data_IF_165644849513
#
_entry.id   IF_165644849513
#
_cell.length_a   1.000
_cell.length_b   1.000
_cell.length_c   1.000
_cell.angle_alpha   90.00
_cell.angle_beta   90.00
_cell.angle_gamma   90.00
#
_symmetry.space_group_name_H-M   'P 1'
#
loop_
_entity.id
_entity.type
_entity.pdbx_description
1 polymer ?
#
# COMPACT_ATOMS: atom_id res chain seq x y z
N UNK A 1 36.32 8.97 14.37
CA UNK A 1 34.99 9.24 13.47
C UNK A 1 33.89 8.60 14.51
N UNK A 2 33.86 7.75 14.52
CA UNK A 2 32.30 6.70 15.19
C UNK A 2 32.38 6.68 16.76
N UNK A 3 33.44 7.38 17.69
CA UNK A 3 33.69 7.56 18.62
C UNK A 3 32.29 8.72 19.16
N UNK A 4 32.63 10.09 18.32
CA UNK A 4 31.67 11.32 18.37
C UNK A 4 30.35 10.82 17.82
N UNK A 5 30.00 10.02 16.49
CA UNK A 5 28.82 9.48 16.28
C UNK A 5 28.13 8.89 17.26
N UNK A 6 28.60 7.90 18.51
CA UNK A 6 28.17 7.42 19.06
C UNK A 6 27.68 8.54 20.20
N UNK A 7 28.73 9.01 20.92
CA UNK A 7 27.77 10.07 21.69
C UNK A 7 27.17 11.47 21.27
N UNK A 8 27.04 11.11 20.15
CA UNK A 8 25.33 11.74 19.41
C UNK A 8 24.24 10.70 19.70
N UNK A 9 24.64 9.58 19.17
CA UNK A 9 23.62 9.04 19.28
C UNK A 9 23.17 8.55 21.15
N UNK A 10 24.03 8.74 21.74
CA UNK A 10 23.70 8.30 23.82
C UNK A 10 22.62 9.54 23.80
N UNK A 11 23.03 11.13 23.05
CA UNK A 11 22.90 12.29 23.56
C UNK A 11 21.52 12.11 22.88
N UNK A 12 20.77 12.03 21.64
CA UNK A 12 19.70 11.67 20.78
C UNK A 12 18.95 10.38 21.96
N UNK A 13 19.98 9.65 22.37
CA UNK A 13 18.72 8.51 23.02
C UNK A 13 18.37 8.82 24.57
N UNK A 14 18.97 9.93 25.18
CA UNK A 14 18.19 10.93 26.21
C UNK A 14 17.62 11.25 25.86
N UNK A 15 17.84 12.53 24.53
CA UNK A 15 16.57 13.30 24.55
C UNK A 15 14.98 12.30 24.15
N UNK A 16 15.00 11.08 23.59
CA UNK A 16 13.95 10.78 23.25
C UNK A 16 13.61 9.72 24.47
N UNK A 17 13.73 9.91 25.65
CA UNK A 17 13.70 9.63 27.24
C UNK A 17 14.08 7.89 27.24
N UNK A 18 15.11 7.61 26.21
CA UNK A 18 15.78 5.97 26.45
C UNK A 18 16.30 5.78 27.99
N UNK A 19 15.38 4.78 28.40
CA UNK A 19 15.65 5.06 30.04
C UNK A 19 17.26 3.89 30.23
N UNK A 20 18.06 3.69 29.33
CA UNK A 20 19.37 2.92 29.45
C UNK A 20 20.17 3.83 28.53
N UNK A 21 20.04 5.29 28.39
CA UNK A 21 20.57 5.71 27.23
C UNK A 21 22.30 6.17 27.47
N UNK A 22 22.45 5.93 29.23
CA UNK A 22 23.51 5.87 29.11
C UNK A 22 24.97 5.26 29.68
N UNK A 23 24.24 3.79 28.67
CA UNK A 23 24.56 2.17 28.67
C UNK A 23 25.89 2.40 28.10
N UNK A 24 27.22 1.58 28.71
CA UNK A 24 28.27 1.53 27.80
C UNK A 24 28.10 1.27 26.04
N UNK A 25 28.66 2.31 25.14
CA UNK A 25 28.93 1.88 23.44
C UNK A 25 28.63 0.28 23.53
N UNK A 26 29.60 -0.16 24.12
CA UNK A 26 30.13 -1.80 23.75
C UNK A 26 28.85 -2.74 23.65
N UNK A 27 27.81 -2.38 24.66
CA UNK A 27 27.34 -3.09 25.24
C UNK A 27 25.34 -2.90 24.78
N UNK A 28 25.34 -1.17 24.09
CA UNK A 28 24.38 -1.21 22.53
C UNK A 28 25.07 -1.66 21.59
N UNK A 29 26.49 -1.77 20.80
CA UNK A 29 26.45 -2.08 19.55
C UNK A 29 26.86 -3.78 19.59
N UNK A 30 27.61 -4.40 20.62
CA UNK A 30 27.53 -5.94 20.36
C UNK A 30 26.36 -6.81 20.75
N UNK A 31 26.53 -8.11 20.34
CA UNK A 31 25.28 -8.91 20.55
C UNK A 31 24.88 -8.94 21.97
N UNK A 32 24.19 -9.09 22.95
CA UNK A 32 23.34 -9.33 23.84
C UNK A 32 22.33 -8.69 24.33
N UNK A 33 21.59 -8.58 25.43
CA UNK A 33 20.45 -8.80 26.07
C UNK A 33 20.14 -7.27 26.08
N UNK A 34 21.14 -5.42 25.99
CA UNK A 34 21.59 -4.36 26.25
C UNK A 34 21.02 -4.30 24.41
N UNK A 35 21.43 -4.23 23.68
CA UNK A 35 21.47 -3.44 22.17
C UNK A 35 19.64 -4.62 21.74
N UNK A 36 19.18 -5.97 22.19
CA UNK A 36 18.09 -6.01 21.89
C UNK A 36 16.96 -5.37 22.47
N UNK A 37 17.10 -5.10 24.06
CA UNK A 37 15.95 -3.83 24.43
C UNK A 37 15.94 -2.54 24.06
N UNK A 38 17.50 -2.34 23.36
CA UNK A 38 17.46 -0.88 22.30
C UNK A 38 16.22 -0.86 21.42
N UNK A 39 16.83 -1.96 20.42
CA UNK A 39 15.94 -2.38 19.00
C UNK A 39 14.87 -2.74 19.62
N UNK A 40 14.29 -3.25 20.46
CA UNK A 40 12.57 -3.48 20.62
C UNK A 40 12.00 -2.35 21.10
N UNK A 41 12.77 -1.47 21.89
CA UNK A 41 12.08 -0.37 22.43
C UNK A 41 12.13 0.66 20.93
N UNK A 42 13.28 0.58 20.22
CA UNK A 42 13.36 1.71 18.84
C UNK A 42 12.23 1.98 18.05
N UNK A 43 12.30 0.14 17.57
CA UNK A 43 10.98 -0.56 16.50
C UNK A 43 9.97 -0.38 17.21
N UNK A 44 9.42 -0.23 18.37
CA UNK A 44 8.06 -0.02 19.70
C UNK A 44 7.60 1.28 19.11
N UNK A 45 9.20 2.61 19.69
CA UNK A 45 8.51 3.66 19.59
C UNK A 45 8.24 3.85 17.70
N UNK A 46 8.64 3.65 16.77
CA UNK A 46 8.63 3.51 15.44
C UNK A 46 6.47 3.27 14.89
N UNK A 47 6.93 1.94 15.06
CA UNK A 47 5.72 0.97 15.05
C UNK A 47 4.32 0.55 15.92
N UNK A 48 4.37 1.20 17.60
CA UNK A 48 3.26 1.68 18.36
C UNK A 48 3.14 -0.22 18.48
N UNK A 49 1.37 -0.45 18.54
CA UNK A 49 0.76 -1.57 18.62
C UNK A 49 1.18 -2.72 17.39
N UNK A 50 1.87 -2.13 16.45
CA UNK A 50 2.26 -3.30 15.40
C UNK A 50 3.08 -3.84 15.40
N UNK A 51 4.01 -3.37 16.48
CA UNK A 51 5.39 -3.71 16.62
C UNK A 51 5.40 -4.93 16.84
N UNK A 52 6.09 -6.21 16.49
CA UNK A 52 6.26 -7.26 16.66
C UNK A 52 6.54 -7.73 17.65
N UNK A 53 7.00 -6.80 18.99
CA UNK A 53 7.51 -7.11 20.25
C UNK A 53 6.39 -6.03 20.98
N UNK A 54 5.22 -6.96 21.47
CA UNK A 54 4.77 -6.41 22.67
C UNK A 54 5.83 -6.48 24.02
N UNK A 55 5.67 -5.76 24.58
CA UNK A 55 6.49 -5.42 26.48
C UNK A 55 6.73 -6.85 27.06
N UNK A 56 7.17 -7.91 26.57
CA UNK A 56 7.19 -9.20 27.40
C UNK A 56 8.35 -8.87 28.45
N UNK A 57 8.31 -9.30 29.34
CA UNK A 57 9.32 -9.34 30.52
C UNK A 57 10.08 -10.23 29.76
N UNK A 58 11.13 -9.68 30.36
CA UNK A 58 12.71 -10.81 29.44
C UNK A 58 12.85 -11.51 30.92
N UNK A 59 11.91 -12.68 31.15
CA UNK A 59 12.66 -14.14 32.12
C UNK A 59 13.35 -14.65 31.09
N UNK A 60 14.35 -14.72 31.27
CA UNK A 60 15.52 -15.16 30.71
C UNK A 60 15.65 -16.64 30.78
N UNK A 61 14.44 -17.59 31.33
CA UNK A 61 15.02 -18.67 31.68
C UNK A 61 14.38 -19.61 31.03
N UNK A 62 13.50 -19.31 29.67
CA UNK A 62 13.06 -20.68 29.09
C UNK A 62 12.86 -19.93 27.65
N UNK A 63 13.51 -19.00 26.88
CA UNK A 63 13.72 -18.99 25.45
C UNK A 63 13.87 -20.24 24.94
N UNK A 64 13.29 -21.05 23.65
CA UNK A 64 13.48 -21.62 22.78
C UNK A 64 14.12 -20.93 21.67
N UNK A 65 15.11 -21.78 20.96
CA UNK A 65 16.30 -20.81 20.37
C UNK A 65 15.92 -20.56 19.29
N UNK A 66 13.90 -21.09 18.62
CA UNK A 66 13.78 -21.19 17.69
C UNK A 66 12.45 -19.81 17.40
N UNK A 67 12.40 -19.49 18.84
CA UNK A 67 11.89 -17.77 19.00
C UNK A 67 12.58 -16.83 18.86
N UNK A 68 14.00 -16.90 19.18
CA UNK A 68 15.03 -15.81 19.27
C UNK A 68 14.99 -15.78 18.00
N UNK A 69 15.77 -16.70 17.26
CA UNK A 69 15.68 -16.69 15.52
C UNK A 69 14.74 -16.18 14.69
N UNK A 70 13.76 -16.39 15.04
CA UNK A 70 12.80 -16.05 14.17
C UNK A 70 12.87 -14.22 14.73
N UNK A 71 12.49 -13.81 15.90
CA UNK A 71 12.62 -12.76 16.72
C UNK A 71 13.91 -12.07 15.66
N UNK A 72 14.97 -11.80 15.17
CA UNK A 72 16.05 -12.01 14.70
C UNK A 72 15.65 -11.58 13.37
N UNK A 73 15.01 -12.55 12.93
CA UNK A 73 14.47 -12.41 11.48
C UNK A 73 13.49 -11.48 11.06
N UNK A 74 12.22 -11.49 11.80
CA UNK A 74 11.46 -10.06 11.83
C UNK A 74 12.02 -8.56 11.94
N UNK A 75 13.01 -8.21 12.85
CA UNK A 75 14.36 -7.08 13.20
C UNK A 75 14.68 -7.53 11.94
N UNK A 76 15.17 -8.11 11.27
CA UNK A 76 15.77 -7.69 9.91
C UNK A 76 14.87 -6.95 9.27
N UNK A 77 14.02 -7.85 8.64
CA UNK A 77 13.21 -7.68 7.71
C UNK A 77 12.10 -6.41 7.96
N UNK A 78 12.28 -5.69 8.95
CA UNK A 78 11.45 -4.22 9.31
C UNK A 78 12.28 -3.56 8.90
N UNK A 79 13.57 -3.87 9.20
CA UNK A 79 14.91 -2.88 9.03
C UNK A 79 15.24 -2.44 7.43
N UNK A 80 15.18 -3.70 6.91
CA UNK A 80 15.07 -3.36 5.49
C UNK A 80 13.84 -3.14 5.10
N UNK A 81 12.58 -2.98 5.04
CA UNK A 81 11.65 -2.43 5.10
C UNK A 81 12.16 -0.71 5.40
N UNK A 82 12.20 -0.11 6.21
CA UNK A 82 12.19 0.99 6.71
C UNK A 82 13.55 1.60 6.04
N UNK A 83 14.67 0.66 5.03
CA UNK A 83 15.58 1.25 4.34
C UNK A 83 17.08 1.35 5.27
N UNK A 84 17.03 1.10 6.34
CA UNK A 84 17.83 1.19 7.48
C UNK A 84 18.85 0.28 7.07
N UNK A 85 18.55 -1.22 6.62
CA UNK A 85 19.60 -2.08 5.90
C UNK A 85 19.27 -1.82 4.35
N UNK A 86 20.25 -2.19 3.30
CA UNK A 86 19.77 -2.68 1.95
C UNK A 86 19.48 -4.03 1.48
N UNK A 87 19.59 -5.04 2.77
CA UNK A 87 19.07 -6.39 2.47
C UNK A 87 18.52 -6.70 3.68
N UNK A 88 17.86 -7.76 4.07
CA UNK A 88 16.97 -8.78 5.28
C UNK A 88 18.92 -9.17 5.86
N UNK A 89 19.37 -8.41 6.76
CA UNK A 89 20.94 -8.75 7.40
C UNK A 89 20.37 -8.75 8.75
N UNK A 90 20.24 -10.24 9.56
CA UNK A 90 20.41 -11.02 10.86
C UNK A 90 21.74 -10.75 11.47
N UNK A 91 22.81 -10.20 10.67
CA UNK A 91 23.86 -10.29 11.80
C UNK A 91 24.29 -8.66 11.74
N UNK A 92 23.43 -7.65 11.24
CA UNK A 92 23.29 -6.59 11.55
C UNK A 92 22.78 -6.07 12.85
N UNK A 93 21.52 -6.98 12.89
CA UNK A 93 20.60 -7.00 14.00
C UNK A 93 21.34 -7.77 15.36
N UNK A 94 22.14 -8.76 15.09
CA UNK A 94 23.09 -9.72 16.35
C UNK A 94 23.85 -8.36 16.19
N UNK A 95 24.48 -7.28 15.35
CA UNK A 95 25.31 -6.88 16.04
C UNK A 95 26.93 -7.00 15.97
N UNK A 96 27.19 -8.30 14.20
CA UNK A 96 27.90 -8.45 14.07
C UNK A 96 28.71 -6.91 12.69
N UNK A 97 29.72 -7.42 12.32
CA UNK A 97 30.19 -6.22 11.38
C UNK A 97 31.64 -5.71 12.05
N UNK A 98 31.72 -4.59 11.36
CA UNK A 98 32.64 -3.53 11.79
C UNK A 98 32.22 -2.31 12.72
N UNK A 99 33.16 -2.17 13.84
CA UNK A 99 32.85 -0.72 14.65
C UNK A 99 31.40 0.08 14.25
N UNK A 100 32.05 0.68 12.84
CA UNK A 100 31.82 1.45 12.19
C UNK A 100 30.16 1.57 11.49
N UNK A 101 30.02 0.11 10.64
CA UNK A 101 28.81 -0.11 10.23
C UNK A 101 27.82 -0.53 11.68
N UNK A 102 28.14 -0.72 12.56
CA UNK A 102 27.14 -0.95 13.66
C UNK A 102 26.35 0.32 14.44
N UNK A 103 27.92 1.22 14.51
CA UNK A 103 27.30 2.65 14.48
C UNK A 103 26.63 3.71 13.93
N UNK A 104 26.71 3.23 12.85
CA UNK A 104 26.07 3.95 11.52
C UNK A 104 24.67 3.14 11.64
N UNK A 105 24.66 1.68 11.64
CA UNK A 105 23.39 1.32 11.68
C UNK A 105 22.52 1.42 12.97
N UNK A 106 22.90 2.21 13.91
CA UNK A 106 22.23 2.12 15.16
C UNK A 106 21.98 4.17 15.31
N UNK A 107 23.00 4.48 14.58
CA UNK A 107 22.47 6.27 14.16
C UNK A 107 21.01 6.17 13.43
N UNK A 108 21.19 5.57 12.21
CA UNK A 108 20.18 5.75 11.17
C UNK A 108 18.73 4.98 11.96
N UNK A 109 18.62 4.46 12.63
CA UNK A 109 17.31 4.07 13.69
C UNK A 109 17.29 5.20 14.30
N UNK A 110 17.93 5.50 15.22
CA UNK A 110 18.08 6.51 16.23
C UNK A 110 17.60 7.69 15.55
N UNK A 111 18.25 7.89 14.68
CA UNK A 111 17.78 9.48 13.57
C UNK A 111 16.34 9.33 13.10
N UNK A 112 15.95 7.86 12.39
CA UNK A 112 14.27 7.62 12.42
C UNK A 112 13.87 7.96 13.23
N UNK A 113 14.02 7.48 14.44
CA UNK A 113 12.90 7.80 15.76
C UNK A 113 12.63 8.85 16.02
N UNK A 114 13.64 9.82 15.96
CA UNK A 114 13.73 11.23 16.43
C UNK A 114 13.07 11.62 15.31
N UNK A 115 13.00 11.94 14.11
CA UNK A 115 12.46 12.38 13.00
C UNK A 115 10.93 12.17 13.37
N UNK A 116 10.61 10.62 13.60
CA UNK A 116 9.01 10.32 13.84
C UNK A 116 8.22 11.13 15.05
N UNK A 117 9.14 11.21 16.08
CA UNK A 117 8.67 11.82 17.12
C UNK A 117 9.06 13.55 16.75
N UNK A 118 9.78 14.41 15.83
CA UNK A 118 10.01 16.07 16.08
C UNK A 118 9.32 15.77 14.71
N UNK A 119 8.69 15.27 13.62
CA UNK A 119 7.89 15.30 12.53
C UNK A 119 7.32 16.81 12.39
N UNK A 120 7.14 17.45 13.41
CA UNK A 120 6.65 19.09 13.50
C UNK A 120 7.70 19.61 14.46
N UNK A 121 8.47 19.94 13.49
CA UNK A 121 9.87 20.96 14.37
C UNK A 121 9.57 21.76 14.53
N UNK A 122 9.51 22.70 15.83
CA UNK A 122 8.99 23.88 16.23
C UNK A 122 10.30 24.84 15.46
N UNK A 123 11.54 24.74 14.95
CA UNK A 123 12.30 25.64 14.76
C UNK A 123 11.93 25.99 13.02
N UNK A 124 11.73 24.46 12.20
CA UNK A 124 11.51 24.92 10.90
C UNK A 124 9.99 25.80 10.73
N UNK A 125 10.22 26.21 9.47
CA UNK A 125 9.07 27.20 9.08
C UNK A 125 7.92 25.78 8.58
N UNK A 126 6.87 26.47 8.40
CA UNK A 126 5.91 24.86 7.84
C UNK A 126 6.55 24.83 6.24
N UNK A 127 6.73 26.17 5.82
CA UNK A 127 7.46 25.88 4.08
C UNK A 127 8.48 25.16 3.98
N UNK A 128 9.44 24.81 5.12
CA UNK A 128 10.83 23.91 5.26
C UNK A 128 10.52 23.03 5.20
N UNK A 129 9.71 22.39 6.56
CA UNK A 129 9.02 21.01 6.55
C UNK A 129 8.37 20.37 5.67
N UNK A 130 7.20 20.92 5.02
CA UNK A 130 6.97 20.91 3.49
C UNK A 130 7.85 20.57 2.51
N UNK A 131 8.81 21.34 2.08
CA UNK A 131 9.99 20.93 1.27
C UNK A 131 10.16 19.63 1.39
N UNK A 132 10.71 19.80 3.19
CA UNK A 132 11.76 18.15 2.82
C UNK A 132 10.43 17.10 2.81
N UNK A 133 9.37 17.07 3.64
CA UNK A 133 8.70 15.85 3.29
C UNK A 133 8.37 15.82 1.72
N UNK A 134 7.92 16.73 0.95
CA UNK A 134 8.07 16.46 -0.60
C UNK A 134 9.32 15.93 -1.01
N UNK A 135 10.73 16.39 -0.37
CA UNK A 135 11.44 15.59 -0.85
C UNK A 135 11.96 13.97 -0.42
N UNK A 136 11.41 13.65 0.46
CA UNK A 136 11.33 12.31 1.09
C UNK A 136 10.06 11.71 0.33
N UNK A 137 9.24 11.94 0.16
CA UNK A 137 7.97 11.49 -0.36
C UNK A 137 8.60 11.10 -2.04
N UNK A 138 9.58 11.93 -2.46
CA UNK A 138 9.75 12.26 -4.16
C UNK A 138 11.08 10.98 -3.86
N UNK A 139 11.83 11.23 -3.13
CA UNK A 139 12.79 9.47 -2.74
C UNK A 139 12.32 8.38 -2.28
N UNK A 140 11.28 8.64 -2.06
CA UNK A 140 10.29 7.29 -1.85
C UNK A 140 9.68 6.83 -3.19
N UNK A 141 9.35 7.47 -4.08
CA UNK A 141 8.53 7.41 -5.46
C UNK A 141 9.97 6.73 -6.36
N UNK A 142 11.00 7.32 -5.77
CA UNK A 142 12.07 6.96 -7.00
C UNK A 142 12.98 5.79 -6.59
N UNK A 143 12.99 5.27 -5.65
CA UNK A 143 12.77 4.35 -4.90
C UNK A 143 11.93 3.23 -4.87
N UNK A 144 10.38 3.26 -5.09
CA UNK A 144 9.32 2.91 -5.83
C UNK A 144 10.49 2.04 -6.98
N UNK A 145 10.09 2.98 -7.67
CA UNK A 145 10.54 3.17 -9.23
C UNK A 145 11.80 2.51 -9.65
N UNK A 146 12.88 2.40 -8.42
CA UNK A 146 13.63 1.29 -8.86
C UNK A 146 13.40 0.07 -8.87
N UNK A 147 13.07 -0.40 -7.71
CA UNK A 147 12.80 -1.63 -7.01
C UNK A 147 11.66 -2.33 -8.68
N UNK A 148 10.78 -1.28 -9.21
CA UNK A 148 9.55 -1.99 -9.48
C UNK A 148 9.83 -1.64 -10.96
N UNK A 149 11.28 -1.73 -11.28
CA UNK A 149 12.00 -1.12 -12.34
C UNK A 149 12.44 -2.18 -13.36
N UNK A 150 13.64 -2.88 -12.00
CA UNK A 150 13.90 -4.06 -12.31
C UNK A 150 12.87 -4.98 -12.54
N UNK A 151 12.70 -5.51 -14.05
CA UNK A 151 11.99 -6.52 -14.24
C UNK A 151 12.32 -7.74 -13.79
N UNK A 152 10.93 -8.00 -12.52
CA UNK A 152 11.13 -9.41 -11.48
C UNK A 152 11.33 -10.53 -12.73
N UNK A 153 12.82 -11.00 -12.93
CA UNK A 153 13.02 -12.55 -13.83
C UNK A 153 12.32 -13.43 -12.40
N UNK A 154 10.90 -13.74 -12.67
CA UNK A 154 10.40 -14.70 -12.07
C UNK A 154 11.08 -15.98 -12.19
N UNK A 155 12.27 -15.95 -13.04
CA UNK A 155 12.60 -17.32 -13.49
C UNK A 155 14.25 -17.11 -13.07
N UNK A 156 15.07 -17.85 -12.32
CA UNK A 156 16.67 -17.78 -12.53
C UNK A 156 17.22 -18.30 -13.81
N UNK A 157 17.89 -17.37 -14.49
CA UNK A 157 18.94 -17.29 -15.72
C UNK A 157 19.49 -18.43 -16.59
N UNK A 158 19.58 -19.62 -15.11
CA UNK A 158 20.05 -21.20 -15.24
C UNK A 158 18.77 -21.96 -15.54
N UNK A 159 17.18 -21.34 -16.10
CA UNK A 159 16.19 -22.13 -16.28
C UNK A 159 16.24 -22.52 -17.83
N UNK A 160 17.54 -23.07 -18.75
CA UNK A 160 17.62 -24.02 -19.74
C UNK A 160 15.87 -24.19 -20.04
N UNK A 161 14.87 -23.47 -20.16
CA UNK A 161 13.97 -23.88 -20.88
C UNK A 161 14.45 -24.28 -22.51
N UNK A 162 14.54 -25.87 -22.41
CA UNK A 162 14.54 -26.76 -23.81
C UNK A 162 13.27 -26.66 -24.57
N UNK A 163 12.92 -25.91 -25.55
CA UNK A 163 11.69 -25.51 -26.21
C UNK A 163 11.75 -26.88 -26.99
N UNK A 164 11.17 -28.25 -26.63
CA UNK A 164 10.77 -29.20 -27.25
C UNK A 164 9.72 -28.91 -28.73
N UNK A 165 9.29 -27.49 -28.78
CA UNK A 165 8.45 -26.98 -29.52
C UNK A 165 9.05 -25.66 -30.06
N UNK A 166 8.94 -25.87 -31.78
CA UNK A 166 9.42 -24.56 -32.53
C UNK A 166 8.18 -23.66 -32.25
N UNK A 167 9.03 -22.31 -31.63
CA UNK A 167 8.50 -21.17 -31.33
C UNK A 167 7.24 -20.46 -32.68
N UNK A 168 5.71 -20.27 -32.75
CA UNK A 168 5.26 -20.26 -33.86
C UNK A 168 4.96 -18.82 -33.94
N UNK A 169 5.25 -18.96 -35.61
CA UNK A 169 5.54 -17.83 -36.19
C UNK A 169 4.67 -16.50 -35.70
N UNK A 170 4.95 -15.42 -35.09
CA UNK A 170 4.32 -14.25 -34.79
C UNK A 170 4.04 -13.91 -35.29
N UNK A 171 4.06 -13.63 -37.09
CA UNK A 171 3.27 -12.96 -38.11
C UNK A 171 2.18 -13.83 -38.41
N UNK A 172 2.13 -14.86 -37.97
CA UNK A 172 1.28 -15.91 -38.88
C UNK A 172 0.17 -15.38 -37.46
N UNK A 173 0.68 -15.76 -36.34
CA UNK A 173 -0.77 -14.98 -35.04
C UNK A 173 -1.05 -13.86 -35.35
N UNK A 174 0.00 -12.91 -35.48
CA UNK A 174 -0.87 -11.14 -35.75
C UNK A 174 -1.50 -10.93 -36.87
N UNK A 175 -1.40 -12.01 -37.56
CA UNK A 175 -2.38 -12.11 -38.92
C UNK A 175 -3.72 -12.65 -38.32
N UNK A 176 -3.71 -13.70 -38.27
CA UNK A 176 -4.99 -14.06 -37.50
C UNK A 176 -5.82 -13.54 -35.94
N UNK A 177 -5.19 -13.19 -35.59
CA UNK A 177 -5.39 -12.32 -34.68
C UNK A 177 -6.29 -10.93 -35.00
N UNK A 178 -5.79 -10.53 -35.83
CA UNK A 178 -6.54 -9.78 -37.03
C UNK A 178 -7.70 -9.71 -37.86
N UNK A 179 -7.64 -10.81 -38.28
CA UNK A 179 -9.25 -11.64 -38.61
C UNK A 179 -9.77 -11.65 -37.44
N UNK A 180 -9.41 -12.68 -36.62
CA UNK A 180 -10.72 -12.70 -35.71
C UNK A 180 -11.16 -11.27 -35.11
N UNK A 181 -10.16 -10.26 -35.16
CA UNK A 181 -10.62 -9.00 -34.49
C UNK A 181 -11.58 -8.48 -36.03
N UNK A 182 -11.30 -8.32 -36.99
CA UNK A 182 -12.53 -8.32 -38.28
C UNK A 182 -13.70 -9.14 -38.09
N UNK A 183 -14.01 -10.05 -37.32
CA UNK A 183 -14.82 -11.36 -37.41
C UNK A 183 -15.84 -10.18 -36.69
N UNK A 184 -15.22 -10.37 -34.83
CA UNK A 184 -15.66 -9.43 -33.68
C UNK A 184 -16.60 -8.48 -34.74
N UNK A 185 -15.88 -7.08 -35.08
CA UNK A 185 -16.33 -6.05 -35.74
C UNK A 185 -17.28 -6.17 -36.42
N UNK A 186 -17.58 -7.04 -37.02
CA UNK A 186 -18.49 -7.81 -38.31
C UNK A 186 -19.98 -8.21 -37.44
N UNK A 187 -19.25 -9.32 -36.48
CA UNK A 187 -20.82 -9.71 -35.67
C UNK A 187 -21.05 -8.55 -34.94
N UNK A 188 -20.43 -7.54 -34.15
CA UNK A 188 -21.21 -6.28 -33.23
C UNK A 188 -21.77 -5.43 -34.51
N UNK A 189 -21.20 -5.47 -35.88
CA UNK A 189 -21.95 -4.62 -36.83
C UNK A 189 -23.67 -5.04 -37.02
N UNK A 190 -23.40 -6.42 -36.86
CA UNK A 190 -24.99 -7.05 -37.26
C UNK A 190 -25.64 -7.56 -36.04
N UNK A 191 -25.21 -7.44 -35.06
CA UNK A 191 -26.34 -7.48 -33.95
C UNK A 191 -26.52 -5.90 -34.13
N UNK A 192 -25.90 -4.68 -33.96
CA UNK A 192 -26.33 -3.68 -33.92
C UNK A 192 -27.33 -2.80 -35.41
N UNK A 193 -27.14 -3.81 -36.37
CA UNK A 193 -28.18 -3.56 -37.55
C UNK A 193 -29.79 -4.30 -36.86
N UNK A 194 -29.55 -5.58 -36.78
CA UNK A 194 -30.49 -6.44 -35.80
C UNK A 194 -31.25 -5.53 -34.94
N UNK A 195 -30.55 -4.98 -33.91
CA UNK A 195 -31.08 -4.32 -32.81
C UNK A 195 -31.69 -2.80 -33.62
N UNK A 196 -31.44 -2.25 -34.58
CA UNK A 196 -31.52 -1.34 -35.37
C UNK A 196 -33.12 -1.46 -36.17
N UNK A 197 -33.21 -2.44 -36.95
CA UNK A 197 -34.05 -3.11 -37.64
C UNK A 197 -35.58 -4.15 -36.72
N UNK A 198 -35.26 -4.67 -36.01
CA UNK A 198 -36.01 -5.71 -34.82
C UNK A 198 -36.35 -5.02 -34.21
N UNK A 199 -35.54 -3.92 -32.98
CA UNK A 199 -35.53 -3.73 -31.73
C UNK A 199 -36.10 -2.28 -31.41
N UNK A 200 -35.86 -1.74 -32.42
CA UNK A 200 -35.70 0.41 -32.46
C UNK A 200 -37.32 0.24 -32.76
N UNK A 201 -38.02 -0.20 -34.11
CA UNK A 201 -39.16 -0.16 -34.55
C UNK A 201 -40.45 -0.28 -32.90
N UNK A 202 -39.96 -1.07 -32.45
CA UNK A 202 -41.39 -1.69 -31.66
C UNK A 202 -41.08 -0.76 -29.94
N UNK A 203 -39.81 -0.82 -30.16
CA UNK A 203 -39.31 0.43 -28.75
C UNK A 203 -39.72 1.67 -28.66
N UNK A 204 -40.36 2.26 -30.45
CA UNK A 204 -40.23 3.70 -29.91
C UNK A 204 -42.36 3.78 -30.40
N UNK A 205 -42.69 2.28 -30.49
CA UNK A 205 -44.07 2.34 -30.48
C UNK A 205 -44.77 1.17 -29.14
N UNK A 206 -43.76 1.29 -28.49
CA UNK A 206 -44.58 0.95 -26.96
C UNK A 206 -43.99 2.04 -26.32
N UNK A 207 -45.35 2.14 -24.84
CA UNK A 207 -45.01 3.38 -24.32
C UNK A 207 -43.91 2.29 -23.11
N UNK A 208 -42.25 3.19 -23.15
CA UNK A 208 -41.28 2.76 -22.03
C UNK A 208 -42.12 1.94 -21.39
N UNK A 209 -41.56 0.50 -20.91
CA UNK A 209 -42.17 0.20 -19.83
C UNK A 209 -42.19 0.31 -18.25
N UNK A 210 -42.77 1.10 -17.84
CA UNK A 210 -42.38 1.91 -16.64
C UNK A 210 -41.96 0.62 -15.89
N UNK A 211 -40.86 0.79 -15.49
CA UNK A 211 -39.92 -0.41 -14.69
C UNK A 211 -40.57 -0.84 -13.08
N UNK A 212 -41.86 -0.85 -13.06
CA UNK A 212 -42.40 -1.37 -12.02
C UNK A 212 -42.86 -2.85 -12.00
N UNK A 213 -41.97 -4.14 -12.99
CA UNK A 213 -42.08 -5.19 -13.51
C UNK A 213 -41.29 -5.93 -13.25
N UNK A 214 -39.69 -5.65 -12.94
CA UNK A 214 -38.77 -6.04 -12.60
C UNK A 214 -38.58 -7.11 -11.15
N UNK A 215 -39.68 -6.51 -10.61
CA UNK A 215 -39.36 -7.21 -8.68
C UNK A 215 -38.66 -6.21 -8.14
N UNK A 216 -38.67 -6.64 -6.81
CA UNK A 216 -37.60 -6.07 -6.25
C UNK A 216 -35.71 -6.11 -6.75
N UNK A 217 -35.57 -7.38 -7.47
CA UNK A 217 -34.15 -7.52 -7.19
C UNK A 217 -33.80 -6.81 -8.25
N UNK A 218 -34.65 -6.09 -9.70
CA UNK A 218 -33.91 -5.15 -10.49
C UNK A 218 -34.04 -4.21 -10.21
N UNK A 219 -34.99 -3.08 -9.28
CA UNK A 219 -34.77 -2.21 -8.54
C UNK A 219 -33.25 -1.70 -7.64
N UNK A 220 -33.09 -3.13 -6.87
CA UNK A 220 -31.64 -3.05 -6.57
C UNK A 220 -30.49 -3.39 -7.00
N UNK A 221 -30.23 -3.79 -8.55
CA UNK A 221 -29.93 -3.53 -9.17
C UNK A 221 -29.64 -2.27 -9.96
N UNK A 222 -30.65 -1.56 -10.15
CA UNK A 222 -30.87 -0.24 -10.67
C UNK A 222 -30.56 1.05 -9.54
N UNK A 223 -31.07 0.51 -8.52
CA UNK A 223 -30.54 1.45 -7.22
C UNK A 223 -29.27 1.41 -7.06
N UNK A 224 -28.35 0.16 -7.34
CA UNK A 224 -26.86 0.05 -7.19
C UNK A 224 -26.61 0.35 -8.36
N UNK A 225 -26.67 0.18 -9.60
CA UNK A 225 -26.18 1.17 -11.00
C UNK A 225 -26.17 2.80 -10.46
N UNK A 226 -27.33 3.02 -10.20
CA UNK A 226 -27.13 4.79 -10.15
C UNK A 226 -26.39 5.17 -8.77
N UNK A 227 -25.91 4.54 -7.82
CA UNK A 227 -25.35 4.83 -6.74
C UNK A 227 -23.52 4.49 -6.85
N UNK A 228 -23.53 3.57 -8.22
CA UNK A 228 -22.38 3.51 -8.42
C UNK A 228 -21.90 4.89 -9.45
N UNK A 229 -22.94 4.74 -10.25
CA UNK A 229 -22.95 6.07 -10.90
C UNK A 229 -22.90 7.78 -10.17
N UNK A 230 -23.25 7.39 -8.93
CA UNK A 230 -23.26 8.96 -8.40
C UNK A 230 -21.76 8.97 -7.77
N UNK A 231 -21.52 7.64 -7.12
CA UNK A 231 -19.75 7.51 -6.91
C UNK A 231 -18.83 8.06 -7.57
N UNK A 232 -18.85 7.42 -8.50
CA UNK A 232 -17.77 7.95 -9.61
C UNK A 232 -18.17 8.85 -10.35
N UNK A 233 -18.92 9.64 -10.10
CA UNK A 233 -19.01 11.17 -10.42
C UNK A 233 -18.42 12.10 -9.07
N UNK A 234 -18.66 11.35 -7.85
CA UNK A 234 -18.26 12.10 -6.39
C UNK A 234 -16.58 11.95 -6.49
N UNK A 235 -15.86 10.80 -7.61
CA UNK A 235 -14.43 10.23 -7.39
C UNK A 235 -13.61 11.81 -8.29
N UNK A 236 -14.44 11.79 -9.33
CA UNK A 236 -14.35 12.50 -10.27
C UNK A 236 -14.24 14.05 -9.94
N UNK A 237 -15.01 14.44 -9.49
CA UNK A 237 -15.14 15.99 -8.82
C UNK A 237 -13.97 16.20 -7.46
N UNK A 238 -13.63 14.91 -6.83
CA UNK A 238 -12.86 15.00 -6.12
C UNK A 238 -11.21 15.38 -6.83
N UNK A 239 -10.88 14.28 -7.90
CA UNK A 239 -9.79 13.67 -8.41
C UNK A 239 -9.52 16.02 -8.87
N UNK A 240 -10.88 16.31 -9.84
CA UNK A 240 -10.95 17.58 -10.30
C UNK A 240 -10.57 18.89 -9.18
N UNK A 241 -11.15 18.75 -7.69
CA UNK A 241 -10.79 19.35 -6.39
C UNK A 241 -9.33 19.42 -6.35
N UNK A 242 -8.66 18.27 -6.41
CA UNK A 242 -7.22 17.93 -6.32
C UNK A 242 -6.59 18.67 -7.07
N UNK A 243 -6.95 18.49 -8.23
CA UNK A 243 -6.28 18.81 -9.34
C UNK A 243 -5.95 20.39 -9.25
N UNK A 244 -7.27 21.25 -8.84
CA UNK A 244 -7.26 22.58 -8.82
C UNK A 244 -6.56 23.35 -7.55
N UNK A 245 -6.61 22.58 -6.55
CA UNK A 245 -5.84 22.73 -5.38
C UNK A 245 -4.30 22.50 -5.57
N UNK A 246 -3.64 21.64 -5.81
CA UNK A 246 -2.39 21.26 -6.84
C UNK A 246 -2.07 22.32 -7.96
N UNK A 247 -2.54 23.00 -8.40
CA UNK A 247 -2.59 24.21 -9.13
C UNK A 247 -2.74 25.12 -8.57
N UNK A 248 -2.71 25.54 -7.85
CA UNK A 248 -2.61 26.55 -6.33
C UNK A 248 -3.47 27.73 -6.36
N UNK A 249 -4.86 27.41 -6.50
CA UNK A 249 -6.01 29.11 -6.11
C UNK A 249 -6.20 28.36 -4.77
N UNK A 250 -5.59 29.37 -4.03
CA UNK A 250 -5.92 29.85 -2.48
C UNK A 250 -7.29 30.50 -2.70
N UNK A 251 -8.89 29.99 -1.77
CA UNK A 251 -10.03 30.06 -1.90
C UNK A 251 -9.35 29.60 -0.36
N UNK A 252 -9.31 30.81 0.48
CA UNK A 252 -9.59 30.64 1.91
C UNK A 252 -11.38 30.36 2.55
N UNK A 253 -12.01 29.80 2.23
CA UNK A 253 -13.07 29.46 3.30
C UNK A 253 -13.22 28.32 4.66
N UNK A 254 -13.41 28.78 5.78
CA UNK A 254 -13.55 28.18 7.05
C UNK A 254 -14.77 27.09 6.79
N UNK A 255 -15.03 26.20 6.00
CA UNK A 255 -16.14 25.11 5.71
C UNK A 255 -15.28 24.03 6.02
N UNK A 256 -15.88 22.71 6.39
CA UNK A 256 -15.90 21.94 6.60
C UNK A 256 -15.25 21.27 5.08
N UNK A 257 -13.89 20.97 4.74
CA UNK A 257 -13.59 20.95 3.33
C UNK A 257 -14.57 20.15 2.39
N UNK A 258 -15.09 20.68 1.32
CA UNK A 258 -16.06 19.93 0.05
C UNK A 258 -15.43 18.33 0.17
N UNK A 259 -14.24 18.48 0.33
CA UNK A 259 -13.13 17.09 0.30
C UNK A 259 -13.46 15.88 1.34
N UNK A 260 -14.02 16.75 2.45
CA UNK A 260 -14.02 15.44 3.79
C UNK A 260 -15.89 15.01 3.44
N UNK A 261 -16.67 16.19 3.01
CA UNK A 261 -18.04 15.48 2.54
C UNK A 261 -18.21 14.69 1.29
N UNK A 262 -17.26 15.27 0.51
CA UNK A 262 -17.38 14.30 -0.71
C UNK A 262 -16.57 12.98 -0.57
N UNK A 263 -15.48 12.95 0.54
CA UNK A 263 -15.44 11.41 1.33
C UNK A 263 -16.29 10.44 1.63
N UNK A 264 -17.01 11.12 2.49
CA UNK A 264 -18.36 11.32 3.35
C UNK A 264 -19.24 10.34 2.69
N UNK A 265 -19.87 10.86 1.26
CA UNK A 265 -20.48 11.02 0.35
C UNK A 265 -20.03 9.38 -0.61
N UNK A 266 -18.58 9.43 -0.49
CA UNK A 266 -18.24 8.00 -1.12
C UNK A 266 -18.24 6.70 -0.35
N UNK A 267 -17.88 6.80 1.00
CA UNK A 267 -17.68 5.94 1.94
C UNK A 267 -19.49 5.30 2.18
N UNK A 268 -20.15 6.42 2.15
CA UNK A 268 -21.58 5.96 2.38
C UNK A 268 -22.03 5.10 1.08
N UNK A 269 -21.97 5.81 -0.02
CA UNK A 269 -22.34 5.09 -1.63
C UNK A 269 -21.47 3.61 -1.64
N UNK A 270 -20.24 3.67 -1.30
CA UNK A 270 -19.71 2.43 -1.30
C UNK A 270 -20.03 1.21 0.10
N UNK A 271 -20.78 1.57 1.19
CA UNK A 271 -21.49 0.84 2.02
C UNK A 271 -22.70 0.33 1.69
N UNK A 272 -23.53 1.36 0.78
CA UNK A 272 -24.98 0.88 0.31
C UNK A 272 -24.55 0.18 -1.02
N UNK A 273 -23.73 0.33 -1.71
CA UNK A 273 -23.14 -0.83 -2.85
C UNK A 273 -22.94 -1.68 -2.66
N UNK A 274 -22.09 -2.08 -2.08
CA UNK A 274 -21.41 -3.26 -0.83
C UNK A 274 -22.68 -4.65 -0.78
N UNK A 275 -23.70 -3.80 0.41
CA UNK A 275 -24.84 -4.47 0.28
C UNK A 275 -25.97 -4.68 -0.30
N UNK A 276 -25.99 -3.57 -0.94
CA UNK A 276 -27.11 -4.41 -2.10
C UNK A 276 -26.18 -5.27 -3.29
N UNK A 277 -25.28 -5.32 -3.44
CA UNK A 277 -24.71 -6.88 -4.05
C UNK A 277 -24.19 -8.04 -3.46
N UNK A 278 -24.26 -8.33 -1.95
CA UNK A 278 -24.35 -9.13 -1.10
C UNK A 278 -26.06 -9.55 -0.92
N UNK A 279 -26.58 -8.94 -1.54
CA UNK A 279 -28.62 -9.43 -1.40
C UNK A 279 -28.16 -10.13 -2.66
N UNK A 280 -27.42 -9.41 -3.62
CA UNK A 280 -27.85 -9.93 -4.87
C UNK A 280 -27.21 -11.30 -4.91
N UNK A 281 -25.86 -11.39 -4.42
CA UNK A 281 -25.28 -12.55 -4.04
C UNK A 281 -25.96 -13.59 -4.12
N UNK A 282 -26.57 -13.40 -2.11
CA UNK A 282 -26.96 -14.46 -1.78
C UNK A 282 -28.17 -15.02 -2.45
N UNK A 283 -28.90 -13.76 -3.39
CA UNK A 283 -30.33 -14.52 -3.87
C UNK A 283 -30.06 -15.15 -5.59
N UNK A 284 -28.83 -14.81 -5.51
CA UNK A 284 -28.48 -15.68 -6.57
C UNK A 284 -27.41 -17.32 -6.36
N UNK A 285 -26.78 -17.23 -5.69
CA UNK A 285 -26.76 -18.55 -4.39
C UNK A 285 -27.51 -19.50 -3.95
N UNK A 286 -29.01 -19.03 -4.01
CA UNK A 286 -30.35 -19.44 -3.51
C UNK A 286 -31.02 -19.87 -4.77
N UNK A 287 -30.96 -18.86 -6.09
CA UNK A 287 -31.33 -19.54 -7.26
C UNK A 287 -30.33 -20.42 -8.30
N UNK A 288 -29.22 -20.90 -7.74
CA UNK A 288 -28.12 -21.85 -7.96
C UNK A 288 -28.57 -23.14 -6.78
N UNK A 289 -29.16 -23.01 -6.14
CA UNK A 289 -29.13 -24.41 -5.17
C UNK A 289 -28.24 -24.94 -4.17
N UNK A 290 -27.31 -23.61 -4.35
CA UNK A 290 -26.43 -23.78 -3.49
C UNK A 290 -26.81 -23.55 -1.95
N UNK A 291 -26.98 -24.72 -0.93
CA UNK A 291 -27.12 -24.35 0.42
C UNK A 291 -25.82 -24.13 0.81
N UNK A 292 -25.69 -23.04 1.48
CA UNK A 292 -24.63 -22.43 2.35
C UNK A 292 -24.32 -23.75 3.48
#
# INVERSE_FOLDING_TARGET
>A
MASKQMEEIQRKLAVLAYPRASAPAQSLLFAGVERYRLLEWLFFRLLGDRSPFTQQNWQVDSLDRDEENSRIQHLAEIANFLGITPSVDTEAIQGRGSYDERVEFLRLIVDLVEASCYADNPEWSVDEQLAKDVQLVDSIAEKQAQIFSEECKLFPADVQIQSIYPLPDIAELELKLSEYTKKMSNLQQMVQELASKEIHPWTHMMEVPQLHGFGPAANRLLEAYNTLLKFLGNLRSLRDSYTAMAAGSLSNSSEPSSVTKIISDCESALTFLNNSLAILSTSVAREQGETL
#
